data_IF_664415832222
#
_entry.id   IF_664415832222
#
_cell.length_a   1.000
_cell.length_b   1.000
_cell.length_c   1.000
_cell.angle_alpha   90.00
_cell.angle_beta   90.00
_cell.angle_gamma   90.00
#
_symmetry.space_group_name_H-M   'P 1'
#
loop_
_entity.id
_entity.type
_entity.pdbx_description
1 polymer ?
#
# COMPACT_ATOMS: atom_id res chain seq x y z
N UNK A 1 -10.48 -21.72 -8.00
CA UNK A 1 -9.99 -20.70 -9.29
C UNK A 1 -8.23 -20.03 -9.13
N UNK A 2 -7.15 -20.73 -9.32
CA UNK A 2 -5.59 -20.05 -9.30
C UNK A 2 -5.73 -19.61 -10.37
N UNK A 3 -5.86 -18.11 -10.47
CA UNK A 3 -4.92 -17.06 -11.13
C UNK A 3 -6.26 -16.93 -12.30
N UNK A 4 -7.08 -16.23 -11.90
CA UNK A 4 -8.07 -15.40 -12.95
C UNK A 4 -7.49 -14.03 -13.75
N UNK A 5 -7.70 -14.39 -14.54
CA UNK A 5 -7.22 -12.78 -15.47
C UNK A 5 -8.47 -12.38 -16.34
N UNK A 6 -8.97 -11.29 -16.42
CA UNK A 6 -9.22 -10.58 -17.23
C UNK A 6 -8.35 -9.22 -18.37
N UNK A 7 -8.52 -9.04 -19.25
CA UNK A 7 -7.90 -8.53 -20.01
C UNK A 7 -8.56 -7.88 -21.13
N UNK A 8 -8.95 -7.03 -21.48
CA UNK A 8 -9.63 -6.00 -22.84
C UNK A 8 -8.80 -5.82 -23.79
N UNK A 9 -7.59 -6.25 -23.77
CA UNK A 9 -6.78 -5.64 -24.81
C UNK A 9 -6.42 -4.26 -25.56
N UNK A 10 -7.10 -3.42 -23.99
CA UNK A 10 -6.64 -2.41 -24.50
C UNK A 10 -5.71 -1.46 -23.71
N UNK A 11 -5.34 -0.55 -23.40
CA UNK A 11 -4.03 0.85 -22.72
C UNK A 11 -2.74 -0.48 -23.39
N UNK A 12 -1.59 0.63 -22.44
CA UNK A 12 -0.53 0.12 -22.73
C UNK A 12 0.29 -1.28 -21.93
N UNK A 13 1.38 -1.88 -22.58
CA UNK A 13 1.86 -2.61 -21.86
C UNK A 13 2.04 -2.33 -19.97
N UNK A 14 2.38 -3.43 -19.12
CA UNK A 14 1.48 -5.28 -18.99
C UNK A 14 0.28 -5.40 -19.67
N UNK A 15 -0.60 -4.13 -19.07
CA UNK A 15 -1.94 -4.60 -18.68
C UNK A 15 -2.48 -4.90 -19.89
N UNK A 16 -2.09 -4.92 -21.14
CA UNK A 16 -2.93 -5.31 -22.46
C UNK A 16 -3.13 -6.54 -22.79
N UNK A 17 -2.34 -7.40 -22.45
CA UNK A 17 -2.24 -8.55 -23.00
C UNK A 17 -2.33 -10.06 -22.18
N UNK A 18 -2.59 -11.04 -22.21
CA UNK A 18 -2.24 -12.39 -21.58
C UNK A 18 -1.01 -12.49 -20.54
N UNK A 19 -0.48 -12.37 -19.62
CA UNK A 19 0.79 -12.22 -18.64
C UNK A 19 1.41 -13.32 -19.30
N UNK A 20 1.43 -14.48 -19.59
CA UNK A 20 1.73 -16.48 -19.35
C UNK A 20 1.62 -16.63 -18.03
N UNK A 21 2.63 -18.07 -18.54
CA UNK A 21 2.77 -18.83 -17.04
C UNK A 21 3.94 -18.08 -16.15
N UNK A 22 3.78 -18.49 -14.93
CA UNK A 22 5.12 -17.66 -14.39
C UNK A 22 4.78 -16.69 -13.75
N UNK A 23 3.88 -15.96 -13.98
CA UNK A 23 3.03 -14.50 -13.16
C UNK A 23 2.61 -14.99 -11.60
N UNK A 24 2.70 -14.35 -10.71
CA UNK A 24 2.21 -14.65 -9.43
C UNK A 24 2.09 -13.46 -8.88
N UNK A 25 0.82 -13.54 -8.16
CA UNK A 25 1.05 -12.23 -7.00
C UNK A 25 1.58 -12.76 -5.79
N UNK A 26 2.65 -11.98 -5.07
CA UNK A 26 3.14 -11.63 -3.74
C UNK A 26 2.31 -10.41 -2.87
N UNK A 27 2.22 -11.39 -1.80
CA UNK A 27 1.84 -10.35 -0.84
C UNK A 27 2.92 -9.80 0.12
N UNK A 28 3.14 -8.78 0.18
CA UNK A 28 4.29 -8.48 1.01
C UNK A 28 3.48 -7.36 2.90
N UNK A 29 3.78 -7.88 3.94
CA UNK A 29 3.16 -7.23 4.91
C UNK A 29 4.51 -6.53 5.24
N UNK A 30 4.11 -4.90 6.17
CA UNK A 30 4.88 -4.26 6.92
C UNK A 30 6.16 -5.17 7.69
N UNK A 31 7.24 -4.61 7.59
CA UNK A 31 8.41 -5.81 8.31
C UNK A 31 8.95 -4.95 9.23
N UNK A 32 8.96 -3.72 9.26
CA UNK A 32 9.66 -2.84 9.70
C UNK A 32 9.27 -1.29 9.63
N UNK A 33 9.37 -0.21 11.45
CA UNK A 33 8.73 1.25 10.94
C UNK A 33 9.36 1.81 9.81
N UNK A 34 8.80 2.52 8.99
CA UNK A 34 9.70 3.66 8.22
C UNK A 34 9.91 4.71 8.84
N UNK A 35 10.26 5.93 8.03
CA UNK A 35 11.27 7.02 8.44
C UNK A 35 9.57 8.22 9.06
N UNK A 36 8.60 8.17 8.65
CA UNK A 36 7.59 8.71 9.24
C UNK A 36 6.33 7.60 9.72
N UNK A 37 5.85 7.89 11.53
CA UNK A 37 5.24 7.14 11.87
C UNK A 37 4.54 8.20 13.29
N UNK A 38 3.59 9.33 12.37
CA UNK A 38 2.58 10.29 13.03
C UNK A 38 1.71 9.69 13.67
N UNK A 39 1.25 8.22 13.34
CA UNK A 39 0.19 7.96 13.93
C UNK A 39 0.40 7.65 15.33
N UNK A 40 -1.19 7.36 15.82
CA UNK A 40 -0.94 6.89 17.58
C UNK A 40 -0.87 5.52 17.55
N UNK A 41 0.01 4.50 17.76
CA UNK A 41 -0.55 2.91 17.86
C UNK A 41 -1.52 2.33 18.90
N UNK A 42 -1.82 1.14 18.78
CA UNK A 42 -2.38 0.47 19.92
C UNK A 42 -2.35 -1.47 19.40
N UNK A 43 -1.73 -2.16 20.35
CA UNK A 43 -0.89 -2.22 21.37
C UNK A 43 0.26 -1.95 20.66
N UNK A 44 1.35 -1.49 22.19
CA UNK A 44 2.23 -1.36 21.83
C UNK A 44 3.58 -0.30 21.44
N UNK A 45 4.93 -0.48 21.28
CA UNK A 45 5.48 0.61 20.51
C UNK A 45 5.51 0.55 18.78
N UNK A 46 5.60 -0.47 18.23
CA UNK A 46 5.72 -0.93 16.99
C UNK A 46 4.64 -0.77 16.02
N UNK A 47 4.76 0.48 15.11
CA UNK A 47 3.57 0.69 14.21
C UNK A 47 3.06 -0.85 13.36
N UNK A 48 4.30 -1.39 12.65
CA UNK A 48 4.45 -1.99 11.72
C UNK A 48 3.51 -3.17 12.12
N UNK A 49 4.00 -3.67 13.71
CA UNK A 49 3.41 -5.05 13.88
C UNK A 49 1.48 -4.94 14.19
N UNK A 50 0.95 -3.70 14.27
CA UNK A 50 -0.39 -3.42 14.49
C UNK A 50 -0.52 -3.07 12.95
N UNK A 51 -0.26 -3.46 12.08
CA UNK A 51 -0.80 -3.64 10.77
C UNK A 51 -0.07 -4.80 9.65
N UNK A 52 0.43 -5.94 11.03
CA UNK A 52 1.14 -7.26 9.72
C UNK A 52 0.10 -8.04 9.40
N UNK A 53 -0.70 -8.06 9.55
CA UNK A 53 -1.84 -9.02 9.22
C UNK A 53 -2.61 -9.29 7.81
N UNK A 54 -2.83 -10.30 7.15
CA UNK A 54 -3.55 -10.21 6.10
C UNK A 54 -4.51 -10.34 6.51
N UNK A 55 -5.53 -10.48 7.42
CA UNK A 55 -6.91 -9.89 7.75
C UNK A 55 -7.02 -8.82 8.93
N UNK A 56 -7.87 -8.28 9.12
CA UNK A 56 -8.26 -6.91 10.02
C UNK A 56 -8.58 -7.36 11.42
N UNK A 57 -7.70 -7.11 12.40
CA UNK A 57 -7.99 -6.80 13.61
C UNK A 57 -8.38 -5.70 14.28
N UNK A 58 -9.07 -5.96 15.08
CA UNK A 58 -9.96 -4.49 16.13
C UNK A 58 -9.11 -4.28 17.65
N UNK A 59 -8.16 -5.77 17.82
CA UNK A 59 -7.46 -5.16 18.67
C UNK A 59 -5.85 -4.87 18.46
N UNK A 60 -5.43 -4.63 17.47
CA UNK A 60 -4.25 -4.16 16.62
C UNK A 60 -4.36 -3.14 15.94
N UNK A 61 -4.44 -1.90 16.02
CA UNK A 61 -4.27 -0.73 14.66
C UNK A 61 -3.56 0.32 14.58
N UNK A 62 -2.97 0.98 13.80
CA UNK A 62 -2.96 2.69 14.22
C UNK A 62 -3.66 3.82 13.71
N UNK A 63 -3.67 4.85 14.57
CA UNK A 63 -5.04 5.79 14.19
C UNK A 63 -4.51 7.56 14.24
N UNK A 64 -4.85 7.86 13.33
CA UNK A 64 -5.08 9.17 13.60
C UNK A 64 -6.05 10.37 12.95
N UNK A 65 -6.16 11.41 13.46
CA UNK A 65 -7.31 12.65 13.29
C UNK A 65 -6.46 13.80 12.82
N UNK A 66 -5.43 13.69 12.58
CA UNK A 66 -4.66 15.14 12.55
C UNK A 66 -4.29 14.78 10.70
N UNK A 67 -4.74 15.96 10.19
CA UNK A 67 -4.74 16.58 8.45
C UNK A 67 -3.19 16.35 8.34
N UNK A 68 -2.53 15.39 7.73
CA UNK A 68 -1.10 15.50 7.70
C UNK A 68 -0.34 14.38 7.94
N UNK A 69 -1.04 14.13 9.09
CA UNK A 69 -0.16 12.94 9.39
C UNK A 69 0.04 11.50 8.91
N UNK A 70 1.18 11.02 9.14
CA UNK A 70 2.18 9.72 7.36
C UNK A 70 2.60 9.30 8.59
N UNK A 71 1.83 7.83 7.97
CA UNK A 71 2.57 6.48 8.93
C UNK A 71 3.05 5.43 7.47
N UNK A 72 4.55 5.15 7.81
CA UNK A 72 4.77 4.53 6.56
C UNK A 72 5.74 3.25 7.12
N UNK A 73 5.94 2.57 6.22
CA UNK A 73 6.53 0.65 6.39
C UNK A 73 7.27 0.45 5.11
N UNK A 74 8.44 -0.29 5.99
CA UNK A 74 9.13 -0.88 5.36
C UNK A 74 8.29 -2.46 5.00
N UNK A 75 8.91 -3.09 4.09
CA UNK A 75 8.47 -4.41 3.32
C UNK A 75 9.68 -5.76 2.40
N UNK A 76 9.67 -6.60 3.20
CA UNK A 76 10.59 -7.69 2.99
C UNK A 76 11.26 -7.40 1.40
N UNK A 77 11.81 -7.81 0.91
CA UNK A 77 12.55 -8.65 -0.25
C UNK A 77 11.77 -8.90 -0.91
N UNK A 78 10.51 -9.09 -2.06
CA UNK A 78 10.25 -10.11 -2.87
C UNK A 78 11.16 -11.31 -3.33
N UNK A 79 10.98 -12.41 -3.10
CA UNK A 79 11.85 -13.61 -4.24
C UNK A 79 12.07 -12.91 -5.51
N UNK A 80 13.18 -13.45 -5.65
CA UNK A 80 14.41 -13.28 -6.43
C UNK A 80 13.88 -13.59 -8.04
N UNK A 81 11.88 -13.12 -8.05
CA UNK A 81 11.55 -13.93 -9.66
C UNK A 81 10.93 -12.85 -10.85
N UNK A 82 11.54 -13.01 -12.05
CA UNK A 82 11.03 -12.21 -12.91
C UNK A 82 10.82 -10.41 -12.94
N UNK A 83 10.52 -10.11 -14.00
CA UNK A 83 10.17 -9.00 -13.90
C UNK A 83 8.89 -8.48 -13.54
N UNK A 84 8.60 -6.79 -12.76
CA UNK A 84 7.20 -6.91 -11.32
C UNK A 84 6.69 -6.31 -12.89
N UNK A 85 5.11 -6.39 -12.76
CA UNK A 85 4.58 -5.57 -13.44
C UNK A 85 3.66 -4.65 -13.02
N UNK A 86 3.34 -4.61 -11.64
CA UNK A 86 2.76 -3.15 -11.17
C UNK A 86 2.92 -3.98 -9.69
N UNK A 87 2.55 -3.17 -8.66
CA UNK A 87 2.22 -3.12 -7.61
C UNK A 87 1.13 -2.72 -6.87
N UNK A 88 0.36 -3.07 -6.12
CA UNK A 88 -0.98 -2.74 -5.11
C UNK A 88 -0.70 -2.42 -3.74
N UNK A 89 -0.93 -1.47 -3.38
CA UNK A 89 -1.11 -1.22 -2.20
C UNK A 89 -3.20 -1.74 -1.43
N UNK A 90 -2.71 -2.09 -0.41
CA UNK A 90 -4.28 -2.60 -0.37
C UNK A 90 -4.14 -1.95 1.00
N UNK A 91 -5.00 -1.26 2.04
CA UNK A 91 -5.58 -0.77 2.92
C UNK A 91 -6.84 -0.82 3.57
N UNK A 92 -7.27 -1.34 4.75
CA UNK A 92 -8.36 -1.39 5.38
C UNK A 92 -7.93 -0.46 6.70
N UNK A 93 -9.55 0.82 6.71
CA UNK A 93 -9.38 1.69 7.57
C UNK A 93 -11.24 1.86 7.70
N UNK A 94 -11.13 2.61 8.81
CA UNK A 94 -12.69 2.82 9.26
C UNK A 94 -12.31 4.24 9.87
N UNK A 95 -13.74 4.71 10.03
CA UNK A 95 -13.92 5.68 11.72
C UNK A 95 -14.02 5.14 12.78
N UNK A 96 -13.91 5.46 13.83
CA UNK A 96 -14.38 5.38 15.16
C UNK A 96 -15.12 6.53 15.68
N UNK A 97 -14.72 7.77 15.18
CA UNK A 97 -15.87 9.07 15.41
C UNK A 97 -16.46 9.40 14.47
N UNK A 98 -17.47 10.51 14.59
CA UNK A 98 -18.56 11.92 13.79
C UNK A 98 -17.84 12.16 12.47
N UNK A 99 -16.36 12.78 12.90
CA UNK A 99 -15.50 13.32 11.67
C UNK A 99 -14.54 12.39 10.57
N UNK A 100 -15.24 12.99 9.11
CA UNK A 100 -14.81 12.05 8.52
C UNK A 100 -13.65 12.71 8.31
N UNK A 101 -13.04 11.55 7.14
CA UNK A 101 -11.66 12.14 6.76
C UNK A 101 -11.14 11.67 5.47
N UNK A 102 -10.06 12.16 5.00
CA UNK A 102 -9.46 11.27 3.29
C UNK A 102 -8.36 10.29 4.02
N UNK A 103 -8.64 9.37 3.15
CA UNK A 103 -6.98 8.57 3.32
C UNK A 103 -6.57 8.57 2.19
N UNK A 104 -4.92 8.84 2.21
CA UNK A 104 -4.46 8.44 0.96
C UNK A 104 -3.32 8.12 1.21
N UNK A 105 -3.11 6.67 0.25
CA UNK A 105 -2.30 6.06 0.19
C UNK A 105 -0.73 6.94 -0.60
N UNK A 106 0.47 6.19 0.61
CA UNK A 106 1.66 7.29 0.13
C UNK A 106 2.54 5.72 0.11
N UNK A 107 3.47 6.32 -1.16
CA UNK A 107 4.83 5.69 -1.34
C UNK A 107 6.03 6.77 -1.51
N UNK A 108 7.13 6.37 -0.71
CA UNK A 108 8.11 6.68 -0.90
C UNK A 108 9.01 5.78 -1.36
N UNK A 109 10.07 6.71 -2.25
CA UNK A 109 10.72 5.82 -3.31
C UNK A 109 12.18 6.27 -2.85
N UNK A 110 13.20 5.59 -2.65
CA UNK A 110 14.49 5.52 -2.43
C UNK A 110 14.96 7.06 -0.97
N UNK A 111 13.90 6.41 0.15
CA UNK A 111 14.08 7.97 0.75
C UNK A 111 13.69 9.09 0.80
N UNK A 112 13.34 9.72 -0.13
CA UNK A 112 13.56 11.46 -0.31
C UNK A 112 12.26 11.60 -1.01
N UNK A 113 11.78 10.84 -2.04
CA UNK A 113 10.78 10.80 -3.01
C UNK A 113 9.26 10.38 -2.61
N UNK A 114 8.14 11.32 -2.13
CA UNK A 114 6.84 10.93 -1.96
C UNK A 114 5.95 11.15 -3.14
N UNK A 115 4.92 9.83 -3.55
CA UNK A 115 4.12 10.12 -4.15
C UNK A 115 2.75 10.05 -3.83
N UNK A 116 1.83 10.73 -3.41
CA UNK A 116 0.42 10.17 -2.92
C UNK A 116 -0.61 10.40 -3.90
N UNK A 117 -1.64 9.66 -3.76
CA UNK A 117 -2.71 9.41 -4.56
C UNK A 117 -3.66 10.67 -4.27
N UNK A 118 -4.98 10.63 -4.94
CA UNK A 118 -6.09 11.78 -4.80
C UNK A 118 -6.21 11.84 -3.05
N UNK A 119 -6.64 10.41 -2.59
CA UNK A 119 -7.44 10.29 -1.18
C UNK A 119 -8.71 9.72 -1.59
N UNK A 120 -9.50 9.19 -0.72
CA UNK A 120 -10.76 7.92 -0.43
C UNK A 120 -11.34 8.56 0.93
N UNK A 121 -12.46 9.00 0.82
CA UNK A 121 -13.65 9.51 2.09
C UNK A 121 -13.58 8.15 2.72
N UNK A 122 -13.31 8.46 3.96
CA UNK A 122 -13.52 7.13 5.23
C UNK A 122 -14.40 8.16 5.74
N UNK A 123 -15.74 7.65 5.54
CA UNK A 123 -16.58 8.01 5.96
C UNK A 123 -17.67 6.82 6.62
N UNK A 124 -17.55 5.57 7.43
CA UNK A 124 -18.31 4.48 7.66
C UNK A 124 -17.31 4.18 8.73
N UNK A 125 -18.36 3.46 10.11
CA UNK A 125 -17.88 2.56 11.55
C UNK A 125 -17.68 1.32 10.89
N UNK A 126 -17.60 1.12 9.29
CA UNK A 126 -17.25 -0.85 8.98
C UNK A 126 -16.12 -0.57 8.10
N UNK A 127 -15.16 -1.39 7.90
CA UNK A 127 -13.77 -1.18 7.51
C UNK A 127 -14.10 -1.33 6.15
N UNK A 128 -13.62 -0.28 5.42
CA UNK A 128 -13.66 -0.03 3.92
C UNK A 128 -12.06 -0.51 3.54
N UNK A 129 -12.27 -1.36 2.77
CA UNK A 129 -10.90 -1.23 1.54
C UNK A 129 -10.74 -0.28 0.61
N UNK A 130 -9.17 0.34 0.77
CA UNK A 130 -8.84 1.43 -0.43
C UNK A 130 -7.81 0.72 -1.07
N UNK A 131 -7.51 0.15 -2.28
CA UNK A 131 -6.90 0.33 -3.09
C UNK A 131 -6.00 1.12 -4.07
N UNK A 132 -4.72 0.98 -4.16
CA UNK A 132 -4.08 1.95 -4.96
C UNK A 132 -2.78 0.83 -6.37
N UNK A 133 -3.47 1.03 -7.33
CA UNK A 133 -3.12 0.38 -8.40
C UNK A 133 -2.16 1.06 -8.74
N UNK A 134 -0.54 0.63 -9.07
CA UNK A 134 0.52 1.25 -9.64
C UNK A 134 1.60 0.52 -10.73
N UNK A 135 1.08 0.36 -11.93
CA UNK A 135 1.61 -0.26 -12.89
C UNK A 135 2.90 -0.24 -13.30
N UNK A 136 3.16 1.44 -13.35
CA UNK A 136 4.50 1.67 -13.46
C UNK A 136 4.84 2.70 -11.69
N UNK A 137 6.23 2.54 -11.61
CA UNK A 137 6.77 3.30 -10.25
C UNK A 137 6.45 4.82 -10.38
N UNK A 138 5.58 5.40 -9.85
CA UNK A 138 4.57 6.53 -9.91
C UNK A 138 5.58 7.79 -9.41
N UNK A 139 7.11 7.80 -9.22
CA UNK A 139 8.11 8.55 -8.99
C UNK A 139 8.81 8.83 -10.13
N UNK A 140 8.87 7.53 -11.05
CA UNK A 140 10.10 7.37 -12.38
C UNK A 140 9.50 7.42 -13.63
N UNK A 141 8.46 6.84 -13.52
CA UNK A 141 7.02 6.99 -14.49
C UNK A 141 7.87 5.87 -14.92
N UNK A 142 8.71 4.77 -14.78
CA UNK A 142 9.16 3.56 -15.63
C UNK A 142 8.46 2.19 -15.05
N UNK A 143 8.86 0.96 -15.67
CA UNK A 143 8.54 -0.36 -14.75
C UNK A 143 9.19 -0.59 -13.53
N UNK A 144 8.74 -0.98 -12.51
CA UNK A 144 9.60 -1.52 -11.36
C UNK A 144 10.50 -2.65 -11.58
N UNK A 145 11.10 -2.30 -10.81
CA UNK A 145 12.62 -2.79 -10.39
C UNK A 145 12.72 -3.41 -9.30
N UNK A 146 13.53 -4.76 -8.89
CA UNK A 146 13.41 -4.67 -7.95
C UNK A 146 14.13 -3.89 -6.98
N UNK A 147 15.27 -3.42 -7.03
CA UNK A 147 15.69 -2.19 -6.67
C UNK A 147 15.20 -1.22 -5.33
N UNK A 148 13.95 -0.98 -6.90
CA UNK A 148 12.80 -0.05 -6.48
C UNK A 148 11.87 -0.32 -5.21
N UNK A 149 11.73 -2.03 -4.64
CA UNK A 149 11.32 -2.65 -4.06
C UNK A 149 11.54 -2.27 -2.53
N UNK A 150 13.07 -3.29 -2.68
CA UNK A 150 14.23 -3.01 -1.60
C UNK A 150 14.28 -1.94 -1.16
N UNK A 151 14.19 -0.39 -1.80
CA UNK A 151 13.93 0.73 -1.13
C UNK A 151 12.61 1.16 -0.81
N UNK A 152 11.05 0.48 -0.83
CA UNK A 152 10.05 1.81 -0.95
C UNK A 152 10.06 1.64 0.52
N UNK A 153 9.02 2.28 0.87
CA UNK A 153 8.16 2.70 2.24
C UNK A 153 6.75 2.68 1.23
N UNK A 154 5.83 1.99 1.85
CA UNK A 154 4.14 2.65 1.39
C UNK A 154 3.76 2.49 2.66
N UNK A 155 2.66 3.71 2.96
CA UNK A 155 1.60 3.84 3.96
C UNK A 155 0.58 4.24 3.37
N UNK A 156 0.19 5.27 4.41
CA UNK A 156 -0.94 6.16 4.66
C UNK A 156 -0.89 7.63 5.52
N UNK A 157 -2.00 8.29 4.96
CA UNK A 157 -1.71 10.12 5.08
C UNK A 157 -3.06 10.66 5.57
N UNK A 158 -3.67 11.21 6.59
CA UNK A 158 -4.13 11.64 7.12
C UNK A 158 -4.68 13.19 5.66
N UNK A 159 -5.92 12.99 5.22
CA UNK A 159 -5.94 14.50 4.00
C UNK A 159 -6.90 15.13 4.33
#
# INVERSE_FOLDING_TARGET
FDDFWICDGTGGAPCNDFLGFGHFVQSLVPSSTGDDSDWDVTPGPDHYAAVDELEQDDTEYVESITIGDLDLYHYDSPPALGGIKGLQVHTEARITGTIERTLKTVIKHNYTTESEDAGQMVGNSNYLTFTRLMPLNPVTGVAWVRDDIDNLQAGVKVG
#
